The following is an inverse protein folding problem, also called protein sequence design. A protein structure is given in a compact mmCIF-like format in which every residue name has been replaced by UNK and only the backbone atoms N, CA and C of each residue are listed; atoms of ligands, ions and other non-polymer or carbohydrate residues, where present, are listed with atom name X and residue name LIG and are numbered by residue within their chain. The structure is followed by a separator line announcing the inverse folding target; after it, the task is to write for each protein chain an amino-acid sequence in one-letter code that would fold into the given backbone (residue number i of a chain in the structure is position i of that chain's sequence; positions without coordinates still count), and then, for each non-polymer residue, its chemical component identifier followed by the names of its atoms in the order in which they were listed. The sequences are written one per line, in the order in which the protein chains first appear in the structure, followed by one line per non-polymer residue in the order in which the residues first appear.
data_IF_187448913829
#
_entry.id   IF_187448913829
#
_cell.length_a   1.000
_cell.length_b   1.000
_cell.length_c   1.000
_cell.angle_alpha   90.00
_cell.angle_beta   90.00
_cell.angle_gamma   90.00
#
_symmetry.space_group_name_H-M   'P 1'
#
loop_
_entity.id
_entity.type
_entity.pdbx_description
1 polymer ?
#
# COMPACT_ATOMS: atom_id res chain seq x y z
N UNK A 1 9.89 -22.36 14.11
CA UNK A 1 11.16 -21.27 14.13
C UNK A 1 10.04 -20.61 15.37
N UNK A 2 10.66 -21.32 16.61
CA UNK A 2 9.28 -19.98 17.64
C UNK A 2 10.08 -19.18 18.15
N UNK A 3 11.15 -18.76 17.58
CA UNK A 3 11.49 -17.18 17.63
C UNK A 3 11.67 -15.92 16.71
N UNK A 4 11.15 -16.88 15.38
CA UNK A 4 11.16 -16.15 14.19
C UNK A 4 10.44 -15.03 14.05
N UNK A 5 9.77 -13.95 14.17
CA UNK A 5 8.94 -12.85 13.76
C UNK A 5 7.92 -13.53 12.49
N UNK A 6 7.20 -13.45 12.88
CA UNK A 6 6.11 -14.01 11.55
C UNK A 6 4.63 -12.62 11.38
N UNK A 7 5.32 -11.94 10.36
CA UNK A 7 4.14 -11.35 9.38
C UNK A 7 3.31 -11.91 8.53
N UNK A 8 2.02 -11.79 8.79
CA UNK A 8 1.36 -13.38 8.08
C UNK A 8 0.13 -12.17 6.81
N UNK A 9 -0.47 -12.31 6.14
CA UNK A 9 -1.54 -11.46 4.89
C UNK A 9 -1.22 -12.12 3.86
N UNK A 10 -1.99 -10.89 2.40
CA UNK A 10 -3.09 -10.46 2.91
C UNK A 10 -4.15 -10.50 3.32
N UNK A 11 -5.44 -10.04 4.03
CA UNK A 11 -6.36 -10.40 4.87
C UNK A 11 -6.92 -8.92 4.28
N UNK A 12 -8.28 -8.69 4.24
CA UNK A 12 -9.38 -7.43 4.03
C UNK A 12 -10.51 -7.51 5.30
N UNK A 13 -10.53 -8.52 6.32
CA UNK A 13 -11.71 -8.41 6.93
C UNK A 13 -11.66 -8.92 8.69
N UNK A 14 -12.45 -8.42 9.26
CA UNK A 14 -12.03 -8.92 10.60
C UNK A 14 -11.85 -10.52 10.88
N UNK A 15 -12.69 -11.49 10.13
CA UNK A 15 -12.03 -12.76 10.20
C UNK A 15 -11.23 -13.34 9.63
N UNK A 16 -10.34 -12.56 8.69
CA UNK A 16 -9.30 -13.20 8.24
C UNK A 16 -8.08 -12.79 9.25
N UNK A 17 -8.20 -11.56 9.74
CA UNK A 17 -7.06 -11.42 10.79
C UNK A 17 -7.32 -12.38 12.06
N UNK A 18 -8.57 -12.23 12.63
CA UNK A 18 -8.52 -13.23 13.92
C UNK A 18 -8.14 -14.88 13.30
N UNK A 19 -8.31 -15.49 12.41
CA UNK A 19 -7.88 -16.34 11.66
C UNK A 19 -5.71 -16.44 11.62
N UNK A 20 -5.23 -15.46 11.32
CA UNK A 20 -3.84 -15.50 11.35
C UNK A 20 -3.19 -14.77 12.85
N UNK A 21 -4.16 -14.19 13.62
CA UNK A 21 -3.99 -13.91 15.08
C UNK A 21 -4.28 -15.69 16.09
N UNK A 22 -5.15 -16.56 15.98
CA UNK A 22 -5.01 -17.63 16.00
C UNK A 22 -3.72 -18.18 15.81
N UNK A 23 -3.60 -18.55 14.21
CA UNK A 23 -2.73 -19.38 13.99
C UNK A 23 -1.20 -18.59 14.55
N UNK A 24 -0.60 -17.51 15.55
CA UNK A 24 0.03 -17.54 16.59
C UNK A 24 1.24 -16.31 15.33
N UNK A 25 0.54 -15.43 14.54
CA UNK A 25 1.37 -14.62 13.98
C UNK A 25 1.44 -13.66 14.57
N UNK A 26 3.28 -12.62 14.88
CA UNK A 26 3.40 -11.45 15.22
C UNK A 26 3.21 -10.00 14.84
N UNK A 27 2.55 -10.08 13.20
CA UNK A 27 1.68 -8.76 12.90
C UNK A 27 0.63 -9.73 11.97
N UNK A 28 -0.03 -8.79 11.48
CA UNK A 28 -1.54 -8.71 10.13
C UNK A 28 -0.98 -7.97 9.57
N UNK A 29 -0.89 -7.94 7.72
CA UNK A 29 -0.70 -7.16 6.64
C UNK A 29 -1.89 -7.17 6.40
N UNK A 30 -2.78 -5.99 6.25
CA UNK A 30 -4.01 -6.07 5.44
C UNK A 30 -3.71 -5.42 4.39
N UNK A 31 -4.71 -5.42 3.62
CA UNK A 31 -5.40 -4.89 2.15
C UNK A 31 -5.08 -5.97 0.87
N UNK A 32 -6.81 -5.78 0.18
CA UNK A 32 -6.73 -6.70 -0.69
C UNK A 32 -6.93 -5.75 -1.76
N UNK A 33 -6.48 -5.92 -2.60
CA UNK A 33 -6.46 -4.86 -4.26
C UNK A 33 -6.27 -3.54 -4.55
N UNK A 34 -5.66 -2.81 -3.09
CA UNK A 34 -5.49 -1.04 -3.20
C UNK A 34 -4.07 -0.64 -3.88
N UNK A 35 -3.22 -1.72 -3.95
CA UNK A 35 -2.17 -1.24 -4.87
C UNK A 35 -2.24 -0.85 -6.14
N UNK A 36 -1.24 0.26 -6.68
CA UNK A 36 -1.50 0.76 -7.87
C UNK A 36 -1.46 0.56 -9.13
N UNK A 37 -0.69 -0.90 -8.91
CA UNK A 37 -0.29 -1.96 -9.63
C UNK A 37 -0.70 -3.16 -9.95
N UNK A 38 -2.24 -3.26 -9.24
CA UNK A 38 -3.02 -4.53 -8.82
C UNK A 38 -4.38 -4.45 -9.85
N UNK A 39 -4.40 -5.73 -10.35
CA UNK A 39 -5.68 -5.42 -10.76
C UNK A 39 -6.57 -6.57 -10.41
N UNK A 40 -6.54 -7.09 -9.30
CA UNK A 40 -7.14 -8.27 -9.00
C UNK A 40 -8.72 -7.68 -8.27
N UNK A 41 -8.87 -6.57 -8.10
CA UNK A 41 -10.60 -6.16 -8.19
C UNK A 41 -10.94 -6.36 -9.51
N UNK A 42 -10.45 -5.72 -10.01
CA UNK A 42 -10.94 -5.63 -11.77
C UNK A 42 -11.14 -6.70 -12.65
N UNK A 43 -10.32 -7.83 -12.46
CA UNK A 43 -9.75 -9.01 -12.82
C UNK A 43 -10.30 -10.36 -12.75
N UNK A 44 -10.27 -10.66 -10.65
CA UNK A 44 -11.26 -11.23 -9.62
C UNK A 44 -12.66 -10.89 -9.28
N UNK A 45 -13.11 -9.72 -9.48
CA UNK A 45 -13.73 -8.74 -8.57
C UNK A 45 -13.88 -8.71 -7.23
N UNK A 46 -12.76 -8.78 -6.64
CA UNK A 46 -12.69 -9.29 -5.13
C UNK A 46 -11.73 -8.08 -4.63
N UNK A 47 -12.28 -7.85 -3.38
CA UNK A 47 -11.63 -6.49 -2.86
C UNK A 47 -12.19 -6.00 -1.48
N UNK A 48 -11.78 -5.39 -0.79
CA UNK A 48 -12.39 -4.56 0.01
C UNK A 48 -11.70 -3.18 -0.19
N UNK A 49 -12.51 -1.93 -0.07
CA UNK A 49 -11.74 -0.31 0.17
C UNK A 49 -10.61 -0.52 1.33
N UNK A 50 -9.59 0.21 1.24
CA UNK A 50 -8.19 0.01 2.01
C UNK A 50 -8.51 0.46 3.47
N UNK A 51 -9.23 1.99 3.59
CA UNK A 51 -9.62 2.58 4.64
C UNK A 51 -10.50 1.50 5.92
N UNK A 52 -11.55 0.70 4.84
CA UNK A 52 -12.61 -0.06 5.58
C UNK A 52 -11.76 -1.23 6.31
N UNK A 53 -10.80 -2.02 5.14
CA UNK A 53 -10.06 -3.29 5.61
C UNK A 53 -8.91 -2.66 6.88
N UNK A 54 -8.21 -2.14 6.53
CA UNK A 54 -7.95 -1.57 7.99
C UNK A 54 -8.70 -1.81 9.41
N UNK A 55 -9.66 -0.76 9.11
CA UNK A 55 -11.04 -1.16 10.79
C UNK A 55 -11.39 -1.72 10.93
N UNK A 56 -11.71 -2.77 9.71
CA UNK A 56 -12.38 -4.10 10.14
C UNK A 56 -11.63 -5.05 11.06
N UNK A 57 -10.02 -5.14 10.22
CA UNK A 57 -8.94 -5.90 10.76
C UNK A 57 -8.08 -5.83 11.96
N UNK A 58 -8.48 -4.22 12.35
CA UNK A 58 -7.64 -3.85 13.65
C UNK A 58 -8.25 -4.81 14.96
N UNK A 59 -9.62 -4.90 14.80
CA UNK A 59 -10.88 -5.16 16.66
C UNK A 59 -9.97 -6.63 16.99
N UNK A 60 -9.78 -7.06 16.09
CA UNK A 60 -9.35 -8.99 16.77
C UNK A 60 -7.88 -8.82 16.65
N UNK A 61 -6.76 -8.39 16.39
CA UNK A 61 -5.95 -8.04 16.22
C UNK A 61 -5.13 -7.39 17.65
N UNK A 62 -5.97 -5.87 17.33
CA UNK A 62 -5.67 -5.01 19.20
C UNK A 62 -6.03 -5.82 20.25
N UNK A 63 -7.17 -6.85 20.49
CA UNK A 63 -7.69 -7.66 21.33
C UNK A 63 -6.13 -8.93 21.67
N UNK A 64 -5.67 -8.84 20.85
CA UNK A 64 -4.32 -10.05 20.98
C UNK A 64 -2.99 -9.35 21.29
N UNK A 65 -3.20 -8.02 21.24
CA UNK A 65 -1.81 -6.91 21.51
C UNK A 65 -0.61 -7.31 20.00
N UNK A 66 -1.75 -7.73 18.63
CA UNK A 66 -0.83 -8.15 17.36
C UNK A 66 -0.88 -6.90 16.42
N UNK A 67 -0.08 -6.49 16.28
CA UNK A 67 -0.07 -5.21 15.16
C UNK A 67 -0.57 -4.89 13.91
N UNK A 68 -0.89 -4.14 13.13
CA UNK A 68 -1.83 -4.01 11.80
C UNK A 68 -1.12 -3.58 11.12
N UNK A 69 -0.25 -4.00 9.83
CA UNK A 69 0.34 -3.34 8.64
C UNK A 69 -0.66 -3.17 7.54
N UNK A 70 -0.74 -1.64 7.10
CA UNK A 70 -1.38 -1.38 5.88
C UNK A 70 -0.69 -1.40 4.56
N UNK A 71 -1.03 -2.02 3.65
CA UNK A 71 -0.54 -2.81 2.81
C UNK A 71 -1.18 -1.78 1.54
N UNK A 72 -0.40 -1.42 0.76
CA UNK A 72 -1.02 0.00 -0.64
C UNK A 72 -1.60 0.39 -0.52
N UNK A 73 -2.02 1.15 -1.73
CA UNK A 73 -3.10 2.61 -2.06
C UNK A 73 -2.19 3.85 -1.23
N UNK A 74 -1.04 4.04 -0.70
CA UNK A 74 -0.98 4.77 -0.41
C UNK A 74 -0.63 5.96 -1.54
N UNK A 75 -0.90 7.00 -1.87
CA UNK A 75 -0.58 7.85 -2.82
C UNK A 75 -0.13 9.17 -2.67
N UNK A 76 -0.31 10.17 -1.20
CA UNK A 76 0.50 10.98 -0.59
C UNK A 76 0.75 10.49 1.00
N UNK A 77 1.38 11.70 1.65
CA UNK A 77 1.76 11.77 3.07
C UNK A 77 0.40 11.25 4.03
N UNK A 78 -0.36 12.15 3.99
CA UNK A 78 -2.20 12.49 4.18
C UNK A 78 -2.65 11.14 4.67
N UNK A 79 -2.10 9.91 3.11
CA UNK A 79 -3.01 8.45 2.90
C UNK A 79 -2.20 7.81 4.28
N UNK A 80 -0.77 7.98 4.72
CA UNK A 80 -0.28 7.54 5.52
C UNK A 80 -1.03 8.02 7.21
N UNK A 81 -0.93 8.96 7.40
CA UNK A 81 -1.68 9.63 8.33
C UNK A 81 -2.88 8.58 8.38
N UNK A 82 -3.95 8.88 7.29
CA UNK A 82 -5.11 7.81 7.85
C UNK A 82 -5.18 6.88 7.98
N UNK A 83 -3.74 5.82 7.15
CA UNK A 83 -3.88 4.76 7.41
C UNK A 83 -4.08 4.21 8.93
N UNK A 84 -2.38 4.99 9.41
CA UNK A 84 -2.13 4.92 11.12
C UNK A 84 -3.49 5.08 12.20
N UNK A 85 -4.09 6.30 11.94
CA UNK A 85 -5.17 7.10 12.56
C UNK A 85 -6.30 6.00 12.15
N UNK A 86 -6.46 4.95 11.13
CA UNK A 86 -8.08 4.49 11.32
C UNK A 86 -6.99 2.65 11.96
N UNK A 87 -6.32 2.96 12.52
CA UNK A 87 -5.31 1.81 13.55
C UNK A 87 -4.73 0.77 13.39
N UNK A 88 -3.94 0.98 11.85
CA UNK A 88 -2.74 0.15 11.72
C UNK A 88 -1.15 1.13 12.16
N UNK A 89 -0.63 -0.06 12.57
CA UNK A 89 0.57 0.59 13.46
C UNK A 89 1.77 0.85 12.09
N UNK A 90 2.06 0.59 11.45
CA UNK A 90 3.00 0.58 9.89
C UNK A 90 2.16 0.60 8.54
N UNK A 91 2.59 1.19 7.70
CA UNK A 91 2.19 1.28 6.60
C UNK A 91 3.43 0.49 5.65
N UNK A 92 2.83 -0.38 4.90
CA UNK A 92 3.66 -1.05 3.95
C UNK A 92 3.34 -0.25 2.22
N UNK A 93 4.69 0.12 2.07
CA UNK A 93 4.85 1.21 0.98
C UNK A 93 5.58 0.80 -0.86
N UNK A 94 4.91 0.39 -2.07
CA UNK A 94 5.48 0.28 -2.95
C UNK A 94 5.77 1.48 -3.87
N UNK A 95 4.62 1.68 -4.23
CA UNK A 95 4.34 2.86 -6.00
C UNK A 95 5.77 4.02 -5.96
N UNK A 96 5.30 4.86 -4.22
CA UNK A 96 6.18 5.99 -3.70
C UNK A 96 7.71 5.44 -3.63
N UNK A 97 8.11 4.15 -3.40
CA UNK A 97 9.79 4.05 -3.45
C UNK A 97 10.27 3.62 -4.48
N UNK A 98 9.24 2.96 -5.75
CA UNK A 98 9.77 2.30 -6.62
C UNK A 98 10.39 3.09 -7.84
N UNK A 99 10.28 4.26 -7.43
CA UNK A 99 11.15 5.07 -8.24
C UNK A 99 12.52 6.04 -7.77
N UNK A 100 12.68 5.87 -6.62
CA UNK A 100 14.17 5.68 -5.86
C UNK A 100 15.17 5.11 -6.66
N UNK A 101 16.13 6.43 -6.34
CA UNK A 101 18.22 5.55 -6.71
C UNK A 101 18.24 4.19 -6.32
N UNK A 102 17.91 4.17 -4.97
CA UNK A 102 18.13 2.89 -4.34
C UNK A 102 16.72 1.41 -4.48
N UNK A 103 16.28 1.48 -5.46
CA UNK A 103 14.74 0.68 -5.70
C UNK A 103 15.80 0.16 -6.83
N UNK A 104 15.30 -1.54 -7.08
CA UNK A 104 16.26 -1.83 -7.62
C UNK A 104 15.59 -2.20 -9.32
N UNK A 105 14.92 -1.12 -9.36
CA UNK A 105 14.26 -1.58 -11.31
C UNK A 105 15.19 -0.51 -12.22
N UNK A 106 15.15 -0.45 -13.53
CA UNK A 106 16.02 -0.39 -14.41
C UNK A 106 15.83 0.99 -14.64
N UNK A 107 16.47 1.98 -14.68
CA UNK A 107 15.98 3.78 -15.16
C UNK A 107 16.03 3.72 -16.50
N UNK A 108 15.41 3.98 -16.91
CA UNK A 108 14.83 4.43 -18.66
C UNK A 108 14.43 5.70 -18.94
N UNK A 109 15.13 6.13 -19.92
CA UNK A 109 14.80 7.56 -20.98
C UNK A 109 13.52 7.52 -21.63
N UNK A 110 12.72 8.19 -21.24
CA UNK A 110 11.78 8.53 -21.99
C UNK A 110 10.77 9.44 -22.45
N UNK A 111 10.75 10.03 -23.64
CA UNK A 111 10.43 11.38 -24.01
C UNK A 111 11.26 12.62 -22.69
N UNK A 112 12.47 12.31 -22.83
CA UNK A 112 13.34 13.07 -22.43
C UNK A 112 13.33 13.31 -20.68
N UNK A 113 12.71 12.31 -20.30
CA UNK A 113 12.64 12.33 -18.54
C UNK A 113 12.78 10.82 -18.16
N UNK A 114 13.60 10.97 -16.91
CA UNK A 114 13.86 9.52 -16.07
C UNK A 114 12.90 9.00 -15.76
N UNK A 115 12.82 7.38 -15.91
CA UNK A 115 11.66 6.66 -14.80
C UNK A 115 12.20 5.34 -14.56
N UNK A 116 11.59 4.87 -13.46
CA UNK A 116 12.41 3.47 -13.51
C UNK A 116 11.09 2.44 -13.20
N UNK A 117 11.45 1.33 -14.00
CA UNK A 117 10.40 0.13 -14.21
C UNK A 117 10.04 -0.21 -12.90
N UNK A 118 8.84 -0.44 -12.65
CA UNK A 118 8.04 -1.09 -11.82
C UNK A 118 7.01 -2.42 -12.40
N UNK A 119 6.50 -2.86 -11.68
CA UNK A 119 5.58 -4.00 -11.62
C UNK A 119 5.41 -4.74 -10.79
N UNK A 120 3.74 -5.42 -10.81
CA UNK A 120 3.26 -5.86 -9.70
C UNK A 120 3.52 -7.19 -10.00
N UNK A 121 3.52 -8.05 -8.64
CA UNK A 121 4.27 -9.34 -8.35
C UNK A 121 3.17 -10.45 -9.56
N UNK A 122 1.78 -9.82 -9.43
CA UNK A 122 0.93 -10.40 -10.24
C UNK A 122 1.17 -10.50 -11.80
N UNK A 123 1.97 -9.97 -12.16
CA UNK A 123 2.06 -9.47 -13.65
C UNK A 123 2.71 -10.39 -14.35
N UNK A 124 2.90 -10.35 -15.66
CA UNK A 124 3.24 -12.26 -16.26
C UNK A 124 5.01 -12.18 -16.26
N UNK A 125 5.59 -10.92 -16.19
CA UNK A 125 7.24 -11.49 -15.79
C UNK A 125 7.34 -11.69 -14.65
N UNK A 126 6.96 -11.35 -14.00
CA UNK A 126 6.97 -11.38 -12.53
C UNK A 126 6.72 -12.88 -12.06
N UNK A 127 5.65 -13.48 -12.78
CA UNK A 127 5.05 -14.57 -12.71
C UNK A 127 6.10 -15.88 -13.27
N UNK A 128 6.39 -15.39 -13.89
CA UNK A 128 7.70 -16.21 -15.24
C UNK A 128 8.47 -16.49 -14.29
N UNK A 129 9.42 -15.28 -13.61
CA UNK A 129 10.79 -15.47 -12.92
C UNK A 129 10.42 -16.11 -11.66
N UNK A 130 9.12 -16.14 -10.96
CA UNK A 130 9.65 -16.53 -9.49
C UNK A 130 8.03 -17.33 -9.54
N UNK A 131 8.44 -18.49 -8.68
CA UNK A 131 7.50 -20.14 -8.30
C UNK A 131 6.42 -18.98 -7.66
N UNK A 132 7.57 -18.27 -6.31
CA UNK A 132 6.55 -17.87 -5.31
C UNK A 132 5.63 -16.79 -6.11
N UNK A 133 6.08 -15.94 -7.03
CA UNK A 133 5.23 -14.79 -7.28
C UNK A 133 3.73 -15.80 -7.76
N UNK A 134 3.79 -17.32 -8.46
CA UNK A 134 2.46 -17.95 -9.03
C UNK A 134 2.11 -18.14 -7.71
N UNK A 135 2.49 -19.09 -7.05
CA UNK A 135 2.18 -19.39 -5.75
C UNK A 135 1.16 -18.61 -5.42
N UNK A 136 1.77 -16.93 -5.09
CA UNK A 136 0.99 -15.87 -4.53
C UNK A 136 -0.65 -16.29 -4.90
N UNK A 137 -0.84 -16.26 -6.25
CA UNK A 137 -2.21 -16.35 -7.10
C UNK A 137 -2.65 -17.55 -7.18
N UNK A 138 -1.94 -18.59 -6.58
CA UNK A 138 -2.67 -20.06 -6.67
C UNK A 138 -2.45 -20.53 -7.97
N UNK A 139 -1.23 -20.03 -8.63
CA UNK A 139 -1.16 -20.44 -10.39
C UNK A 139 -0.27 -21.25 -10.75
N UNK A 140 0.65 -22.27 -9.53
CA UNK A 140 1.51 -22.98 -9.39
C UNK A 140 0.74 -24.07 -10.31
N UNK A 141 0.16 -24.79 -9.89
CA UNK A 141 -0.47 -26.11 -10.79
C UNK A 141 -1.47 -26.04 -12.02
N UNK A 142 -1.61 -25.13 -12.45
CA UNK A 142 -2.04 -24.54 -13.52
C UNK A 142 -1.51 -24.59 -14.77
N UNK A 143 -0.34 -23.77 -14.58
CA UNK A 143 0.78 -23.58 -15.37
C UNK A 143 1.35 -25.23 -15.69
N UNK A 144 1.58 -25.87 -15.17
CA UNK A 144 2.39 -27.23 -15.20
C UNK A 144 1.90 -28.16 -15.96
N UNK A 145 0.67 -28.42 -15.20
CA UNK A 145 -0.35 -29.55 -15.76
C UNK A 145 -1.20 -29.38 -17.01
N UNK A 146 -1.37 -28.51 -17.51
CA UNK A 146 -2.73 -27.86 -18.43
C UNK A 146 -2.46 -27.29 -20.19
N UNK A 147 -0.85 -26.56 -20.03
CA UNK A 147 -0.16 -25.87 -20.64
C UNK A 147 -1.15 -24.50 -21.00
N UNK A 148 -1.87 -23.96 -19.63
CA UNK A 148 -2.70 -23.18 -19.52
C UNK A 148 -2.13 -21.50 -19.42
N UNK A 149 -2.52 -20.39 -20.12
CA UNK A 149 -1.93 -19.58 -19.77
C UNK A 149 -2.06 -18.73 -18.60
N UNK A 150 -1.11 -18.03 -18.04
CA UNK A 150 -1.10 -17.25 -16.92
C UNK A 150 -1.98 -16.00 -16.90
N UNK A 151 -2.83 -15.72 -15.88
CA UNK A 151 -4.08 -14.78 -15.79
C UNK A 151 -3.06 -13.80 -14.84
N UNK A 152 -2.90 -12.92 -14.92
CA UNK A 152 -2.38 -11.67 -14.24
C UNK A 152 -3.15 -10.99 -13.85
N UNK A 153 -3.01 -10.92 -12.46
CA UNK A 153 -3.65 -10.18 -11.14
C UNK A 153 -2.66 -8.43 -11.04
N UNK A 154 -1.66 -8.47 -11.80
CA UNK A 154 -0.57 -6.88 -12.02
C UNK A 154 -0.45 -6.94 -13.17
N UNK A 155 0.24 -5.36 -13.01
CA UNK A 155 0.86 -4.74 -14.72
C UNK A 155 2.07 -4.42 -14.45
N UNK A 156 2.68 -4.42 -15.25
CA UNK A 156 3.89 -3.78 -15.63
C UNK A 156 3.84 -2.13 -16.27
N UNK A 157 4.84 -1.48 -15.63
CA UNK A 157 5.00 -0.23 -15.99
C UNK A 157 5.84 0.58 -15.54
N UNK A 158 5.79 1.75 -15.31
CA UNK A 158 6.83 3.08 -15.27
C UNK A 158 6.38 3.75 -14.27
N UNK A 159 7.66 4.34 -13.21
CA UNK A 159 7.10 5.41 -12.67
C UNK A 159 8.42 6.31 -12.58
N UNK A 160 8.23 7.74 -12.55
CA UNK A 160 8.76 9.08 -12.44
C UNK A 160 10.09 8.63 -11.76
N UNK A 161 11.37 9.01 -12.08
CA UNK A 161 12.32 8.95 -11.00
C UNK A 161 12.07 10.07 -9.55
N UNK A 162 12.32 9.68 -8.71
CA UNK A 162 11.72 10.36 -7.25
C UNK A 162 13.44 10.54 -6.78
N UNK A 163 14.62 10.57 -7.11
CA UNK A 163 15.90 10.74 -6.14
C UNK A 163 15.81 9.99 -5.40
N UNK A 164 16.70 10.46 -4.07
CA UNK A 164 16.81 9.40 -2.97
C UNK A 164 15.46 8.80 -1.89
N UNK A 165 15.69 7.85 -1.66
CA UNK A 165 14.56 7.32 -0.71
C UNK A 165 14.53 7.92 0.20
N UNK A 166 15.79 8.57 0.90
CA UNK A 166 15.73 9.53 1.86
C UNK A 166 15.06 10.83 2.22
N UNK A 167 14.85 10.95 1.10
CA UNK A 167 14.48 12.42 0.44
C UNK A 167 12.46 12.15 0.75
N UNK A 168 12.12 11.37 0.32
CA UNK A 168 10.71 10.79 0.31
C UNK A 168 10.59 10.12 1.41
N UNK A 169 10.96 9.80 2.11
CA UNK A 169 11.04 9.22 3.05
C UNK A 169 10.62 10.86 4.42
N UNK A 170 11.44 11.74 4.56
CA UNK A 170 11.49 12.96 5.15
C UNK A 170 9.82 13.76 4.72
N UNK A 171 9.99 13.77 3.58
CA UNK A 171 8.63 14.51 3.05
C UNK A 171 7.27 13.52 3.55
N UNK A 172 7.76 12.01 4.08
CA UNK A 172 6.26 10.93 4.26
C UNK A 172 5.96 11.55 5.68
N UNK A 173 7.37 11.73 6.22
CA UNK A 173 7.23 11.82 7.84
C UNK A 173 6.83 13.16 8.56
N UNK A 174 7.15 14.19 7.33
CA UNK A 174 6.96 15.75 7.80
C UNK A 174 5.55 15.94 7.52
N UNK A 175 4.45 14.93 6.61
CA UNK A 175 3.26 14.95 6.64
C UNK A 175 2.33 14.58 7.65
N UNK A 176 3.36 13.31 7.84
CA UNK A 176 2.74 12.74 9.33
C UNK A 176 2.68 13.50 10.62
N UNK A 177 3.94 13.75 10.82
CA UNK A 177 4.05 14.58 11.63
C UNK A 177 2.77 16.08 12.16
N UNK A 178 2.75 16.62 10.35
CA UNK A 178 1.56 17.60 10.46
C UNK A 178 0.13 17.52 10.70
N UNK A 179 -0.25 15.93 10.22
CA UNK A 179 -1.40 15.52 10.30
C UNK A 179 -1.78 15.27 11.99
N UNK A 180 -0.69 14.74 12.41
CA UNK A 180 -0.90 14.46 14.33
C UNK A 180 -0.85 15.67 15.01
N UNK A 181 -0.52 16.68 14.16
CA UNK A 181 -0.13 17.94 14.80
C UNK A 181 -1.57 18.64 14.68
N UNK A 182 -1.87 18.58 13.79
CA UNK A 182 -3.39 19.33 13.86
C UNK A 182 -4.43 17.89 14.19
N UNK A 183 -4.54 16.86 14.73
CA UNK A 183 -5.23 16.38 15.29
C UNK A 183 -4.94 16.27 16.90
N UNK A 184 -3.88 16.58 17.01
CA UNK A 184 -3.12 17.00 18.80
C UNK A 184 -2.68 16.07 18.96
N UNK A 185 -2.36 14.64 18.52
CA UNK A 185 -1.66 13.64 18.84
C UNK A 185 -0.40 13.70 19.23
N UNK A 186 0.20 13.41 20.38
CA UNK A 186 1.55 13.50 20.65
C UNK A 186 2.54 11.83 20.49
N UNK A 187 1.75 10.85 19.87
CA UNK A 187 2.29 9.78 20.27
C UNK A 187 1.26 9.30 18.57
N UNK A 188 1.73 8.05 17.91
CA UNK A 188 1.00 7.23 16.99
C UNK A 188 -0.43 6.55 17.82
N UNK A 189 0.11 6.17 19.02
CA UNK A 189 -0.88 5.56 19.88
C UNK A 189 -1.88 6.81 19.94
N UNK A 190 -1.97 7.92 20.73
CA UNK A 190 -3.03 8.84 20.46
C UNK A 190 -3.90 9.31 19.38
N UNK A 191 -2.88 9.12 18.08
CA UNK A 191 -3.70 9.26 16.69
C UNK A 191 -4.07 8.29 16.45
N UNK A 192 -4.43 6.66 16.61
CA UNK A 192 -4.95 5.81 16.50
C UNK A 192 -6.57 5.63 17.45
N UNK A 193 -6.13 6.23 18.55
CA UNK A 193 -7.08 6.46 19.77
C UNK A 193 -8.24 7.64 19.26
N UNK A 194 -7.73 8.60 19.26
CA UNK A 194 -8.72 9.76 19.16
C UNK A 194 -9.18 10.34 17.97
N UNK A 195 -8.51 9.82 17.22
CA UNK A 195 -8.08 10.35 15.43
C UNK A 195 -10.21 10.08 14.99
N UNK A 196 -10.76 10.82 14.59
CA UNK A 196 -12.07 11.46 13.71
C UNK A 196 -12.02 11.19 12.50
N UNK A 197 -12.81 10.93 11.68
CA UNK A 197 -12.89 10.80 10.46
C UNK A 197 -14.21 11.70 10.15
N UNK A 198 -14.38 12.06 9.02
CA UNK A 198 -15.75 12.77 8.41
C UNK A 198 -15.35 12.08 7.23
N UNK A 199 -16.65 11.56 6.54
CA UNK A 199 -16.87 11.14 5.04
C UNK A 199 -16.75 12.24 4.21
N UNK A 200 -16.43 12.70 2.90
CA UNK A 200 -16.37 13.36 2.16
C UNK A 200 -17.11 13.14 0.64
N UNK A 201 -17.75 13.74 -0.23
CA UNK A 201 -18.20 13.26 -1.55
C UNK A 201 -16.84 13.48 -2.58
N UNK A 202 -17.30 13.57 -3.34
CA UNK A 202 -15.85 13.60 -4.47
C UNK A 202 -15.67 14.93 -4.75
N UNK A 203 -17.12 15.79 -4.74
CA UNK A 203 -16.87 16.75 -4.90
C UNK A 203 -15.77 17.45 -3.28
N UNK A 204 -16.29 17.21 -2.51
CA UNK A 204 -15.33 17.36 -1.01
C UNK A 204 -13.80 16.66 -1.46
N UNK A 205 -13.53 15.94 -2.46
CA UNK A 205 -12.31 15.32 -2.72
C UNK A 205 -11.50 16.21 -3.45
N UNK A 206 -12.30 16.69 -4.64
CA UNK A 206 -11.72 17.63 -5.70
C UNK A 206 -11.47 19.34 -4.85
N UNK A 207 -12.10 19.68 -3.96
CA UNK A 207 -12.08 20.67 -3.07
C UNK A 207 -10.41 20.49 -2.42
N UNK A 208 -10.31 18.69 -1.71
CA UNK A 208 -9.32 18.93 -1.23
C UNK A 208 -7.64 19.42 -1.75
N UNK A 209 -8.21 18.87 -3.60
CA UNK A 209 -6.92 19.14 -4.05
C UNK A 209 -6.36 20.40 -4.53
N UNK A 210 -5.37 20.80 -5.29
CA UNK A 210 -5.33 22.13 -5.51
C UNK A 210 -6.12 22.11 -6.94
N UNK A 211 -6.86 23.19 -6.51
CA UNK A 211 -7.93 23.76 -8.05
C UNK A 211 -7.80 25.12 -8.52
N UNK A 212 -8.88 25.47 -9.58
CA UNK A 212 -8.80 26.65 -9.62
C UNK A 212 -7.47 28.06 -9.43
N UNK A 213 -6.24 27.10 -10.34
CA UNK A 213 -5.08 27.53 -10.26
C UNK A 213 -3.89 26.53 -10.85
N UNK A 214 -3.10 27.42 -11.80
CA UNK A 214 -2.06 26.67 -12.46
C UNK A 214 -1.04 26.58 -11.83
N UNK A 215 -0.34 25.17 -11.65
CA UNK A 215 0.99 24.98 -11.20
C UNK A 215 2.02 25.37 -11.81
N UNK A 216 2.80 26.35 -11.41
CA UNK A 216 4.22 26.55 -11.91
C UNK A 216 5.40 26.45 -11.54
N UNK A 217 5.47 25.36 -10.32
CA UNK A 217 6.40 24.73 -9.20
C UNK A 217 5.81 23.36 -8.71
N UNK A 218 6.41 22.57 -9.01
CA UNK A 218 5.90 21.41 -8.43
C UNK A 218 6.15 21.62 -7.00
N UNK A 219 5.82 21.14 -6.52
CA UNK A 219 6.13 20.40 -4.92
C UNK A 219 6.57 18.99 -5.14
N UNK A 220 7.72 18.93 -4.12
CA UNK A 220 8.24 17.88 -3.47
C UNK A 220 7.23 16.30 -2.90
N UNK A 221 6.18 17.16 -2.14
CA UNK A 221 5.13 15.87 -1.40
C UNK A 221 3.74 15.94 -2.37
N UNK A 222 3.60 17.10 -3.52
CA UNK A 222 2.38 17.11 -4.08
C UNK A 222 2.53 17.35 -5.90
N UNK A 223 1.92 15.49 -5.88
CA UNK A 223 2.15 15.63 -7.85
C UNK A 223 0.42 14.57 -8.23
N UNK A 224 -0.30 15.47 -9.21
CA UNK A 224 -1.04 14.60 -9.76
C UNK A 224 -0.93 14.48 -10.54
N UNK A 225 -0.89 12.96 -10.70
CA UNK A 225 -0.80 12.02 -12.34
C UNK A 225 -2.04 11.89 -12.71
#
# INVERSE_FOLDING_TARGET
FPRVDLIAGNVGTAEGSAALVKAGVDAVKVGMGPASICTTRVVSGVGVPQLTAIGDAIGPAERAGVPVIADGGIKFSGDVTKALAAGAHTVMIGGLFAGTEESPGETILYQGRTYKLYRGMGSLEAMREREGSRNRYFQDEEAEELGRKLVPEGIEGRVPYKGSLSFIVQQLVGGLRAGMGYLGARSLAELRQNAKFVRVSSAGLKESHVHDVYITKEAPNYRLE
#
